data_IF_061062146640
#
_entry.id   IF_061062146640
#
_cell.length_a   1.000
_cell.length_b   1.000
_cell.length_c   1.000
_cell.angle_alpha   90.00
_cell.angle_beta   90.00
_cell.angle_gamma   90.00
#
_symmetry.space_group_name_H-M   'P 1'
#
loop_
_entity.id
_entity.type
_entity.pdbx_description
1 polymer ?
#
# COMPACT_ATOMS: atom_id res chain seq x y z
N UNK A 1 20.18 -7.10 6.83
CA UNK A 1 18.87 -8.09 7.34
C UNK A 1 17.79 -7.58 6.67
N UNK A 2 17.27 -7.50 5.67
CA UNK A 2 16.11 -7.34 4.82
C UNK A 2 14.96 -8.12 5.60
N UNK A 3 14.01 -7.89 6.10
CA UNK A 3 12.89 -8.61 6.46
C UNK A 3 12.35 -8.98 5.34
N UNK A 4 12.27 -10.04 4.65
CA UNK A 4 11.60 -10.36 3.65
C UNK A 4 9.94 -10.46 4.38
N UNK A 5 9.22 -9.26 4.44
CA UNK A 5 7.71 -9.55 5.28
C UNK A 5 7.08 -10.44 3.40
N UNK A 6 6.88 -12.00 3.92
CA UNK A 6 6.39 -12.35 2.44
C UNK A 6 5.06 -12.07 2.47
N UNK A 7 4.96 -11.49 1.90
CA UNK A 7 2.91 -10.72 1.56
C UNK A 7 2.33 -11.62 1.26
N UNK A 8 2.58 -12.62 1.02
CA UNK A 8 2.06 -14.09 0.41
C UNK A 8 1.06 -14.41 1.86
N UNK A 9 1.76 -14.45 2.90
CA UNK A 9 1.18 -15.15 3.99
C UNK A 9 0.04 -13.84 4.40
N UNK A 10 0.19 -12.76 4.71
CA UNK A 10 -0.75 -11.84 4.86
C UNK A 10 -1.95 -11.82 3.95
N UNK A 11 -2.02 -11.27 2.80
CA UNK A 11 -2.60 -12.20 1.77
C UNK A 11 -3.60 -13.11 2.11
N UNK A 12 -2.86 -14.02 2.18
CA UNK A 12 -3.60 -15.58 2.37
C UNK A 12 -4.29 -15.30 3.49
N UNK A 13 -3.79 -15.15 4.74
CA UNK A 13 -4.23 -14.67 5.77
C UNK A 13 -5.68 -13.55 5.97
N UNK A 14 -5.77 -13.19 5.32
CA UNK A 14 -6.76 -11.82 4.78
C UNK A 14 -7.74 -13.08 4.57
N UNK A 15 -7.55 -13.45 2.97
CA UNK A 15 -8.58 -14.26 2.69
C UNK A 15 -9.40 -15.16 3.36
N UNK A 16 -8.62 -16.27 4.62
CA UNK A 16 -9.10 -17.17 5.15
C UNK A 16 -9.92 -16.10 6.62
N UNK A 17 -9.49 -15.11 6.76
CA UNK A 17 -10.03 -14.43 7.86
C UNK A 17 -11.79 -13.92 7.69
N UNK A 18 -12.05 -13.46 6.28
CA UNK A 18 -13.22 -12.99 6.01
C UNK A 18 -13.87 -14.19 5.60
N UNK A 19 -13.41 -15.50 6.09
CA UNK A 19 -14.46 -16.36 6.00
C UNK A 19 -14.75 -17.61 6.97
N UNK A 20 -14.67 -16.83 8.35
CA UNK A 20 -14.45 -17.71 9.45
C UNK A 20 -16.12 -16.71 10.48
N UNK A 21 -16.62 -17.95 10.92
CA UNK A 21 -18.37 -16.89 11.69
C UNK A 21 -17.77 -16.48 13.11
N UNK A 22 -17.61 -15.84 13.25
CA UNK A 22 -17.13 -15.16 15.04
C UNK A 22 -16.76 -13.97 15.16
N UNK A 23 -17.47 -13.00 16.10
CA UNK A 23 -17.79 -11.73 16.28
C UNK A 23 -15.95 -11.01 16.49
N UNK A 24 -15.45 -9.99 15.83
CA UNK A 24 -14.34 -8.99 16.33
C UNK A 24 -13.34 -10.08 16.13
N UNK A 25 -12.69 -10.82 15.06
CA UNK A 25 -11.42 -11.25 14.34
C UNK A 25 -10.60 -9.53 14.00
N UNK A 26 -10.52 -8.94 14.88
CA UNK A 26 -9.39 -7.61 14.17
C UNK A 26 -8.33 -8.42 13.76
N UNK A 27 -7.58 -8.17 12.50
CA UNK A 27 -6.47 -8.82 11.98
C UNK A 27 -5.50 -8.24 12.68
N UNK A 28 -5.62 -7.62 13.42
CA UNK A 28 -4.42 -7.00 14.29
C UNK A 28 -5.30 -6.93 15.47
N UNK A 29 -4.94 -7.25 16.73
CA UNK A 29 -5.33 -7.07 17.96
C UNK A 29 -5.19 -5.96 18.92
N UNK A 30 -4.59 -4.77 18.26
CA UNK A 30 -3.95 -3.45 18.92
C UNK A 30 -5.02 -2.83 17.68
N UNK A 31 -5.05 -1.39 18.98
CA UNK A 31 -6.51 0.06 18.93
C UNK A 31 -5.27 0.58 18.31
N UNK A 32 -6.17 1.91 17.57
CA UNK A 32 -5.55 3.07 16.82
C UNK A 32 -4.67 3.81 17.49
N UNK A 33 -4.57 3.65 18.89
CA UNK A 33 -3.63 4.59 19.87
C UNK A 33 -2.23 4.20 19.96
N UNK A 34 -2.64 2.55 20.00
CA UNK A 34 -1.34 1.75 20.04
C UNK A 34 -0.46 2.46 18.94
N UNK A 35 -0.77 2.51 17.54
CA UNK A 35 -0.17 2.52 16.23
C UNK A 35 0.15 4.63 16.28
N UNK A 36 -0.89 5.08 17.19
CA UNK A 36 -0.12 6.51 16.93
C UNK A 36 0.81 7.02 17.52
N UNK A 37 0.84 6.24 19.25
CA UNK A 37 1.69 6.47 20.00
C UNK A 37 3.35 6.37 19.58
N UNK A 38 3.40 5.09 18.90
CA UNK A 38 4.43 4.57 17.93
C UNK A 38 4.98 5.61 16.91
N UNK A 39 4.13 6.15 15.67
CA UNK A 39 4.29 6.71 15.07
C UNK A 39 4.53 8.15 15.17
N UNK A 40 3.82 8.36 16.76
CA UNK A 40 4.42 9.92 17.66
C UNK A 40 5.76 10.25 17.90
N UNK A 41 6.08 9.12 18.52
CA UNK A 41 7.96 8.82 18.81
C UNK A 41 8.57 8.64 17.34
N UNK A 42 8.28 8.01 16.59
CA UNK A 42 8.72 7.98 15.38
C UNK A 42 9.30 9.16 14.19
N UNK A 43 8.20 10.26 14.51
CA UNK A 43 7.54 11.82 13.98
C UNK A 43 8.62 12.45 14.92
N UNK A 44 8.85 12.24 16.16
CA UNK A 44 9.85 13.52 16.87
C UNK A 44 11.63 12.79 16.86
N UNK A 45 11.36 11.37 17.03
CA UNK A 45 13.02 11.26 16.16
C UNK A 45 13.55 11.85 15.04
N UNK A 46 12.56 11.39 13.60
CA UNK A 46 12.92 12.35 12.60
C UNK A 46 12.76 13.65 12.30
N UNK A 47 12.32 14.38 13.23
CA UNK A 47 12.68 16.12 13.29
C UNK A 47 11.20 16.38 12.42
N UNK A 48 10.07 15.43 12.28
CA UNK A 48 8.54 15.89 11.52
C UNK A 48 7.46 15.66 12.55
N UNK A 49 7.91 16.38 13.66
CA UNK A 49 7.10 16.45 14.80
C UNK A 49 5.76 17.68 14.62
N UNK A 50 6.44 18.65 13.80
CA UNK A 50 5.50 19.40 13.65
C UNK A 50 4.52 19.41 12.32
N UNK A 51 5.00 18.62 11.67
CA UNK A 51 4.14 17.68 9.90
C UNK A 51 2.93 17.61 10.78
N UNK A 52 1.69 18.10 10.02
CA UNK A 52 0.93 17.35 9.98
C UNK A 52 0.26 16.66 8.81
N UNK A 53 0.92 16.72 8.08
CA UNK A 53 0.68 15.42 6.95
C UNK A 53 1.78 14.30 6.89
N UNK A 54 2.78 14.59 8.15
CA UNK A 54 3.24 13.26 8.22
C UNK A 54 2.46 12.16 8.67
N UNK A 55 1.45 11.78 8.69
CA UNK A 55 0.42 10.60 8.96
C UNK A 55 0.87 9.13 8.63
N UNK A 56 0.30 8.51 9.45
CA UNK A 56 0.57 7.09 8.84
C UNK A 56 -0.06 6.28 7.65
N UNK A 57 -0.66 7.20 7.10
CA UNK A 57 -1.49 7.17 6.20
C UNK A 57 -0.68 7.58 4.69
N UNK A 58 0.52 7.68 5.05
CA UNK A 58 1.77 8.15 4.04
C UNK A 58 2.72 6.74 3.45
N UNK A 59 2.56 6.03 4.88
CA UNK A 59 2.99 4.52 4.24
C UNK A 59 2.53 3.63 3.33
N UNK A 60 0.84 4.57 3.37
CA UNK A 60 -0.33 3.95 2.43
C UNK A 60 -0.26 4.62 0.78
N UNK A 61 0.71 5.77 0.88
CA UNK A 61 0.66 6.16 -0.53
C UNK A 61 1.87 6.10 -0.60
N UNK A 62 3.00 5.59 0.09
CA UNK A 62 4.30 5.18 -0.19
C UNK A 62 4.55 3.68 -0.96
N UNK A 63 3.32 2.56 -0.47
CA UNK A 63 3.10 1.60 -0.89
C UNK A 63 2.81 1.41 -2.42
N UNK A 64 1.64 2.38 -2.72
CA UNK A 64 0.89 2.32 -3.96
C UNK A 64 2.27 2.87 -4.67
N UNK A 65 2.86 3.65 -4.37
CA UNK A 65 4.08 4.34 -5.03
C UNK A 65 4.93 3.30 -5.74
N UNK A 66 5.04 2.39 -4.59
CA UNK A 66 6.14 1.29 -4.78
C UNK A 66 5.38 0.30 -6.17
N UNK A 67 4.47 -0.26 -5.94
CA UNK A 67 3.93 -1.22 -6.68
C UNK A 67 3.71 -0.87 -7.91
N UNK A 68 3.24 0.38 -8.04
CA UNK A 68 3.33 1.22 -9.56
C UNK A 68 4.22 1.05 -10.54
N UNK A 69 5.61 1.85 -9.15
CA UNK A 69 7.16 1.40 -9.77
C UNK A 69 7.52 0.08 -10.72
N UNK A 70 7.19 -0.96 -9.76
CA UNK A 70 7.55 -2.23 -10.50
C UNK A 70 6.87 -2.68 -11.16
N UNK A 71 5.98 -1.79 -11.83
CA UNK A 71 5.46 -2.23 -13.06
C UNK A 71 3.63 -3.17 -12.91
N UNK A 72 3.42 -3.24 -11.57
CA UNK A 72 2.41 -3.69 -11.41
C UNK A 72 0.84 -2.94 -11.90
N UNK A 73 -0.36 -3.63 -12.59
CA UNK A 73 -0.90 -3.19 -13.24
C UNK A 73 -1.92 -2.58 -12.55
N UNK A 74 -2.16 -1.27 -12.20
CA UNK A 74 -3.36 -0.28 -11.59
C UNK A 74 -4.66 -0.56 -11.35
N UNK A 75 -5.38 -1.73 -12.07
CA UNK A 75 -5.95 -2.34 -11.42
C UNK A 75 -5.65 -3.44 -10.23
N UNK A 76 -4.87 -4.05 -10.20
CA UNK A 76 -4.32 -4.77 -9.55
C UNK A 76 -3.80 -3.75 -7.61
N UNK A 77 -3.02 -3.03 -8.16
CA UNK A 77 -2.83 -1.70 -7.33
C UNK A 77 -4.53 -1.49 -6.45
N UNK A 78 -5.49 -1.21 -7.54
CA UNK A 78 -6.81 -0.82 -6.28
C UNK A 78 -7.20 -2.17 -5.48
N UNK A 79 -7.34 -3.38 -6.22
CA UNK A 79 -7.80 -4.06 -5.35
C UNK A 79 -6.60 -4.89 -4.19
N UNK A 80 -5.37 -4.63 -4.44
CA UNK A 80 -4.34 -4.59 -3.26
C UNK A 80 -4.97 -3.67 -2.26
N UNK A 81 -4.88 -2.09 -2.74
CA UNK A 81 -5.59 -1.01 -1.90
C UNK A 81 -6.87 -1.11 -0.92
N UNK A 82 -7.60 -1.66 -2.21
CA UNK A 82 -9.71 -1.98 -1.14
C UNK A 82 -9.47 -0.29 -1.74
N UNK A 83 -9.42 0.72 -2.59
CA UNK A 83 -9.98 1.57 -3.20
C UNK A 83 -11.51 1.25 -3.57
N UNK A 84 -12.08 1.74 -3.35
CA UNK A 84 -13.92 2.08 -4.14
C UNK A 84 -13.88 2.53 -5.65
N UNK A 85 -13.26 3.32 -6.11
CA UNK A 85 -13.18 3.76 -7.22
C UNK A 85 -11.24 3.67 -7.84
N UNK A 86 -11.52 3.67 -8.95
CA UNK A 86 -10.10 3.52 -9.51
C UNK A 86 -9.12 5.11 -9.46
N UNK A 87 -10.29 6.07 -9.36
CA UNK A 87 -10.08 7.69 -9.67
C UNK A 87 -8.97 7.67 -8.60
N UNK A 88 -9.26 7.07 -7.35
CA UNK A 88 -8.31 6.95 -6.37
C UNK A 88 -7.01 6.72 -6.48
N UNK A 89 -6.51 5.35 -7.05
CA UNK A 89 -5.44 5.07 -7.34
C UNK A 89 -4.82 5.38 -8.59
N UNK A 90 -5.65 6.46 -9.44
CA UNK A 90 -5.07 6.88 -10.70
C UNK A 90 -3.91 8.10 -10.48
N UNK A 91 -3.80 8.53 -8.70
CA UNK A 91 -3.02 9.64 -8.41
C UNK A 91 -1.55 8.58 -8.64
N UNK A 92 -1.37 7.50 -9.08
CA UNK A 92 -0.02 6.71 -8.98
C UNK A 92 0.49 6.32 -10.31
N UNK A 93 -0.26 6.74 -10.90
CA UNK A 93 0.03 6.65 -12.56
C UNK A 93 1.26 6.76 -13.58
N UNK A 94 1.57 7.88 -12.93
CA UNK A 94 2.68 8.76 -13.57
C UNK A 94 3.67 8.62 -13.33
N UNK A 95 3.67 7.76 -12.00
CA UNK A 95 4.88 7.13 -11.47
C UNK A 95 5.73 5.82 -12.34
N UNK A 96 4.92 5.20 -13.49
CA UNK A 96 5.53 4.19 -14.38
C UNK A 96 5.86 4.68 -15.87
N UNK A 97 6.60 5.72 -15.85
CA UNK A 97 7.63 5.82 -17.72
C UNK A 97 7.71 4.95 -18.11
N UNK A 98 8.02 3.53 -17.52
CA UNK A 98 8.68 2.42 -18.12
C UNK A 98 7.11 1.48 -19.16
N UNK A 99 5.76 1.85 -18.62
CA UNK A 99 5.34 1.44 -18.80
C UNK A 99 4.33 1.85 -20.29
N UNK A 100 4.96 3.61 -20.31
CA UNK A 100 5.03 3.93 -22.04
C UNK A 100 5.55 3.45 -23.31
N UNK A 101 7.06 3.26 -22.68
CA UNK A 101 7.90 2.55 -23.46
C UNK A 101 7.13 1.27 -23.28
N UNK A 102 6.93 0.03 -22.75
CA UNK A 102 6.58 -1.16 -23.26
C UNK A 102 5.31 -1.32 -24.39
N UNK A 103 4.28 0.00 -23.99
CA UNK A 103 3.24 0.03 -24.81
C UNK A 103 3.67 0.13 -26.03
N UNK A 104 4.94 1.80 -26.42
CA UNK A 104 5.85 1.67 -27.62
C UNK A 104 5.85 0.63 -28.48
N UNK A 105 7.01 -0.18 -27.61
CA UNK A 105 7.81 -1.21 -27.83
C UNK A 105 6.45 -2.61 -28.52
N UNK A 106 5.53 -2.57 -27.82
CA UNK A 106 4.66 -3.70 -28.12
C UNK A 106 4.04 -3.36 -29.70
N UNK A 107 3.76 -1.80 -29.98
CA UNK A 107 3.29 -0.89 -31.19
C UNK A 107 4.08 -1.51 -32.07
N UNK A 108 5.78 -1.31 -31.85
CA UNK A 108 6.56 -1.08 -33.02
C UNK A 108 6.47 -3.16 -33.89
N UNK A 109 6.55 -4.00 -32.40
CA UNK A 109 6.44 -5.25 -32.69
C UNK A 109 5.23 -5.94 -33.46
N UNK A 110 4.27 -4.89 -33.98
CA UNK A 110 2.85 -5.56 -34.37
C UNK A 110 2.96 -5.60 -36.06
#
# INVERSE_FOLDING_TARGET
MLVRLDTGWIVARRIGAVTAPGRNASLFPYDNRWMRHWWDRARNQLGFANDEHFVPYICRHTCASRLVQCGVPINVVKEWMGHKSIKMTMRYTHLAPSNLMAAAAALEDA
#
